data_IF_603351070587
#
_entry.id   IF_603351070587
#
_cell.length_a   1.000
_cell.length_b   1.000
_cell.length_c   1.000
_cell.angle_alpha   90.00
_cell.angle_beta   90.00
_cell.angle_gamma   90.00
#
_symmetry.space_group_name_H-M   'P 1'
#
loop_
_entity.id
_entity.type
_entity.pdbx_description
1 polymer ?
#
# COMPACT_ATOMS: atom_id res chain seq x y z
N UNK A 1 -9.42 -20.57 -10.50
CA UNK A 1 -10.61 -20.48 -10.06
C UNK A 1 -10.96 -18.79 -10.34
N UNK A 2 -11.98 -18.52 -11.60
CA UNK A 2 -11.96 -17.40 -12.08
C UNK A 2 -12.90 -16.43 -11.56
N UNK A 3 -12.76 -14.85 -11.54
CA UNK A 3 -13.19 -13.89 -10.79
C UNK A 3 -14.45 -13.06 -11.57
N UNK A 4 -15.11 -14.24 -12.47
CA UNK A 4 -15.90 -14.12 -13.66
C UNK A 4 -17.63 -14.75 -13.05
N UNK A 5 -16.91 -15.80 -12.02
CA UNK A 5 -18.18 -16.36 -11.63
C UNK A 5 -18.73 -15.98 -10.29
N UNK A 6 -18.19 -15.45 -9.67
CA UNK A 6 -19.00 -14.43 -8.24
C UNK A 6 -19.73 -13.29 -8.86
N UNK A 7 -19.28 -12.46 -9.79
CA UNK A 7 -20.82 -11.15 -10.49
C UNK A 7 -21.98 -11.68 -11.16
N UNK A 8 -21.91 -13.18 -11.40
CA UNK A 8 -23.27 -13.72 -12.17
C UNK A 8 -23.81 -14.20 -10.67
N UNK A 9 -23.26 -15.04 -9.38
CA UNK A 9 -23.97 -15.37 -7.73
C UNK A 9 -24.44 -13.65 -7.15
N UNK A 10 -23.80 -12.62 -7.22
CA UNK A 10 -24.48 -11.33 -6.97
C UNK A 10 -25.85 -10.73 -7.59
N UNK A 11 -25.49 -11.22 -8.99
CA UNK A 11 -26.62 -10.69 -9.66
C UNK A 11 -28.02 -11.02 -9.48
N UNK A 12 -27.88 -12.93 -9.06
CA UNK A 12 -29.11 -13.60 -8.97
C UNK A 12 -29.77 -12.93 -7.81
N UNK A 13 -28.41 -13.06 -6.65
CA UNK A 13 -29.14 -12.69 -4.94
C UNK A 13 -30.14 -11.60 -4.43
N UNK A 14 -29.56 -10.59 -5.68
CA UNK A 14 -30.20 -9.51 -5.88
C UNK A 14 -31.51 -9.92 -6.47
N UNK A 15 -31.99 -10.10 -7.42
CA UNK A 15 -33.35 -10.36 -7.83
C UNK A 15 -34.16 -11.53 -7.01
N UNK A 16 -34.00 -12.23 -6.60
CA UNK A 16 -34.49 -12.81 -5.24
C UNK A 16 -34.99 -11.79 -4.29
N UNK A 17 -34.26 -11.39 -3.62
CA UNK A 17 -34.80 -10.37 -2.47
C UNK A 17 -35.19 -9.20 -2.73
N UNK A 18 -35.73 -8.71 -4.06
CA UNK A 18 -36.56 -7.62 -4.62
C UNK A 18 -37.99 -8.92 -4.68
N UNK A 19 -38.21 -9.80 -5.39
CA UNK A 19 -39.06 -10.60 -5.20
C UNK A 19 -39.86 -10.87 -4.01
N UNK A 20 -39.18 -10.84 -2.94
CA UNK A 20 -39.81 -11.28 -2.19
C UNK A 20 -40.68 -10.13 -1.36
N UNK A 21 -39.45 -8.69 -1.06
CA UNK A 21 -40.44 -7.38 -0.77
C UNK A 21 -41.60 -6.96 -1.09
N UNK A 22 -41.83 -7.57 -2.45
CA UNK A 22 -43.42 -7.08 -3.07
C UNK A 22 -44.76 -7.88 -2.74
N UNK A 23 -44.77 -8.76 -2.20
CA UNK A 23 -45.48 -9.94 -1.20
C UNK A 23 -46.57 -9.56 -0.29
N UNK A 24 -46.55 -8.09 0.31
CA UNK A 24 -47.01 -8.21 1.33
C UNK A 24 -47.37 -6.94 1.50
N UNK A 25 -49.16 -6.41 1.38
CA UNK A 25 -49.99 -5.26 0.89
C UNK A 25 -50.94 -5.91 2.27
N UNK A 26 -50.94 -5.27 3.26
CA UNK A 26 -52.25 -4.94 4.21
C UNK A 26 -53.47 -3.97 4.21
N UNK A 27 -54.79 -4.97 4.05
CA UNK A 27 -55.42 -4.11 3.53
C UNK A 27 -56.31 -3.31 4.33
N UNK A 28 -57.00 -2.27 4.31
CA UNK A 28 -57.24 -1.41 5.21
C UNK A 28 -58.68 -1.52 5.85
N UNK A 29 -59.29 -0.57 7.16
CA UNK A 29 -59.97 -0.64 7.74
C UNK A 29 -59.85 -1.38 9.44
N UNK A 30 -59.68 -0.67 10.18
CA UNK A 30 -60.46 -0.25 11.90
C UNK A 30 -59.92 0.38 12.52
N UNK A 31 -60.58 1.54 13.17
CA UNK A 31 -60.73 3.03 13.75
C UNK A 31 -61.14 2.86 15.31
N UNK A 32 -59.76 3.48 16.04
CA UNK A 32 -60.12 4.03 17.52
C UNK A 32 -58.67 4.70 17.84
N UNK A 33 -58.61 5.13 18.96
CA UNK A 33 -58.60 6.51 18.56
C UNK A 33 -57.49 7.67 19.46
N UNK A 34 -57.22 8.72 19.56
CA UNK A 34 -56.35 9.60 19.95
C UNK A 34 -56.42 9.46 21.45
N UNK A 35 -54.54 9.18 22.09
CA UNK A 35 -54.45 9.90 23.36
C UNK A 35 -52.65 10.07 23.22
N UNK A 36 -52.79 11.80 23.30
CA UNK A 36 -52.03 12.42 23.96
C UNK A 36 -51.12 11.98 25.03
N UNK A 37 -50.05 11.53 24.95
CA UNK A 37 -48.80 11.50 26.16
C UNK A 37 -47.58 11.90 25.27
N UNK A 38 -47.35 12.85 25.96
CA UNK A 38 -45.45 13.56 25.71
C UNK A 38 -44.36 12.80 26.57
N UNK A 39 -43.76 12.64 25.43
CA UNK A 39 -42.67 11.64 26.14
C UNK A 39 -41.12 12.16 25.77
N UNK A 40 -41.06 12.76 27.19
CA UNK A 40 -39.75 13.52 27.86
C UNK A 40 -38.73 12.86 27.33
N UNK A 41 -38.45 11.31 27.15
CA UNK A 41 -37.63 10.14 27.44
C UNK A 41 -37.06 9.81 26.08
N UNK A 42 -38.14 10.15 24.87
CA UNK A 42 -37.50 9.94 23.34
C UNK A 42 -36.88 11.02 23.15
N UNK A 43 -36.95 12.11 23.52
CA UNK A 43 -35.79 13.14 23.34
C UNK A 43 -34.38 13.29 23.89
N UNK A 44 -34.31 12.90 25.24
CA UNK A 44 -32.96 12.72 25.65
C UNK A 44 -32.25 11.44 25.44
N UNK A 45 -32.97 10.34 24.71
CA UNK A 45 -32.25 9.18 24.34
C UNK A 45 -32.03 9.42 22.78
N UNK A 46 -32.42 10.69 21.76
CA UNK A 46 -31.84 10.67 21.30
C UNK A 46 -30.41 12.03 20.83
N UNK A 47 -30.84 12.82 22.22
CA UNK A 47 -29.42 13.49 22.77
C UNK A 47 -28.29 12.25 22.90
N UNK A 48 -28.75 11.65 23.94
CA UNK A 48 -27.29 10.72 24.18
C UNK A 48 -26.80 10.14 22.74
N UNK A 49 -27.92 9.50 22.16
CA UNK A 49 -27.18 8.92 20.67
C UNK A 49 -26.63 10.30 20.04
N UNK A 50 -26.89 11.05 20.07
CA UNK A 50 -25.89 12.21 19.06
C UNK A 50 -24.71 12.19 20.03
N UNK A 51 -24.89 12.47 21.12
CA UNK A 51 -23.43 12.80 22.18
C UNK A 51 -22.15 11.82 21.82
N UNK A 52 -22.88 10.41 21.62
CA UNK A 52 -22.01 8.95 21.59
C UNK A 52 -21.44 9.21 20.26
N UNK A 53 -22.28 9.68 19.39
CA UNK A 53 -21.89 9.40 17.81
C UNK A 53 -21.15 10.54 17.57
N UNK A 54 -20.83 11.91 18.33
CA UNK A 54 -20.23 12.95 18.16
C UNK A 54 -18.78 12.61 18.96
N UNK A 55 -19.29 11.91 20.06
CA UNK A 55 -17.82 11.31 20.49
C UNK A 55 -16.81 10.50 20.11
N UNK A 56 -17.47 9.77 19.06
CA UNK A 56 -17.15 8.62 18.03
C UNK A 56 -16.29 9.10 16.94
N UNK A 57 -17.15 10.45 16.70
CA UNK A 57 -16.12 11.32 15.33
C UNK A 57 -15.00 11.42 15.77
N UNK A 58 -14.77 12.16 16.97
CA UNK A 58 -13.82 13.13 17.46
C UNK A 58 -12.42 11.65 17.80
N UNK A 59 -12.24 10.32 18.00
CA UNK A 59 -11.63 9.51 18.32
C UNK A 59 -10.39 10.10 18.02
N UNK A 60 -9.35 10.64 18.92
CA UNK A 60 -8.05 10.78 18.26
C UNK A 60 -7.52 9.96 17.20
N UNK A 61 -7.47 10.02 15.91
CA UNK A 61 -7.15 9.40 14.85
C UNK A 61 -5.45 9.03 15.10
N UNK A 62 -5.71 7.48 15.63
CA UNK A 62 -4.66 6.74 15.73
C UNK A 62 -3.72 7.23 14.40
N UNK A 63 -2.53 7.85 15.35
CA UNK A 63 -1.39 7.87 14.63
C UNK A 63 -0.91 6.45 13.98
N UNK A 64 -1.24 5.78 12.69
CA UNK A 64 -0.72 4.81 12.48
C UNK A 64 0.51 5.25 11.92
N UNK A 65 1.48 3.69 12.26
CA UNK A 65 2.73 3.87 11.15
C UNK A 65 2.57 3.98 10.05
N UNK A 66 3.17 4.93 9.72
CA UNK A 66 3.06 5.13 7.80
C UNK A 66 4.47 6.01 7.20
N UNK A 67 4.58 5.43 5.98
CA UNK A 67 5.20 6.42 5.07
C UNK A 67 5.09 7.56 4.56
N UNK A 68 5.72 8.82 5.29
CA UNK A 68 5.05 9.87 4.64
C UNK A 68 6.30 10.43 3.35
N UNK A 69 6.42 10.27 2.01
CA UNK A 69 7.02 10.74 1.02
C UNK A 69 6.28 12.02 0.45
N UNK A 70 6.93 12.85 1.13
CA UNK A 70 6.92 14.33 0.73
C UNK A 70 4.90 14.09 0.63
N UNK A 71 4.37 14.45 -0.33
CA UNK A 71 2.83 14.88 -0.54
C UNK A 71 1.96 13.12 -0.02
N UNK A 72 2.71 12.26 -0.64
CA UNK A 72 2.12 10.89 -0.49
C UNK A 72 2.17 10.01 1.10
N UNK A 73 1.46 9.78 1.34
CA UNK A 73 1.25 8.98 2.11
C UNK A 73 0.87 7.55 2.03
N UNK A 74 1.58 6.54 2.96
CA UNK A 74 1.03 4.96 3.03
C UNK A 74 1.48 4.66 4.03
N UNK A 75 -0.30 4.41 4.61
CA UNK A 75 -0.71 3.69 5.87
C UNK A 75 -0.79 1.83 5.33
N UNK A 76 -0.70 1.25 6.54
CA UNK A 76 -0.76 -0.40 6.90
C UNK A 76 0.26 -0.96 6.46
N UNK A 77 1.87 -0.05 6.05
CA UNK A 77 2.81 -1.39 6.07
C UNK A 77 4.28 -0.87 6.88
N UNK A 78 3.80 -1.91 7.58
CA UNK A 78 5.04 -2.19 8.92
C UNK A 78 6.13 -1.87 8.46
N UNK A 79 7.09 -0.86 8.47
CA UNK A 79 8.96 -1.12 7.96
C UNK A 79 9.30 -2.52 8.71
N UNK A 80 8.86 -2.75 10.07
CA UNK A 80 9.81 -3.75 10.98
C UNK A 80 9.74 -5.28 10.09
N UNK A 81 8.12 -5.22 9.77
CA UNK A 81 7.85 -6.76 8.22
C UNK A 81 9.07 -6.55 7.24
N UNK A 82 9.09 -5.24 6.36
CA UNK A 82 9.84 -5.13 5.51
C UNK A 82 11.84 -5.77 5.91
N UNK A 83 12.02 -4.81 6.88
CA UNK A 83 12.81 -5.45 7.51
C UNK A 83 13.30 -7.02 7.38
N UNK A 84 12.54 -7.67 8.57
CA UNK A 84 12.52 -9.22 9.25
C UNK A 84 12.72 -10.32 7.49
N UNK A 85 11.57 -9.59 6.50
CA UNK A 85 11.30 -10.19 5.55
C UNK A 85 13.03 -10.37 4.31
N UNK A 86 13.38 -8.68 4.54
CA UNK A 86 14.63 -8.94 4.00
C UNK A 86 16.01 -9.67 4.50
N UNK A 87 15.78 -8.97 5.98
CA UNK A 87 16.88 -9.77 6.64
C UNK A 87 16.73 -11.78 6.37
N UNK A 88 15.64 -12.48 6.25
CA UNK A 88 15.73 -14.22 6.02
C UNK A 88 16.31 -14.09 5.03
N UNK A 89 16.33 -13.46 3.75
CA UNK A 89 17.06 -13.55 2.54
C UNK A 89 18.16 -12.76 2.55
N UNK A 90 18.90 -12.04 3.42
CA UNK A 90 19.83 -11.00 2.81
C UNK A 90 21.34 -11.79 2.56
N UNK A 91 21.77 -12.77 3.47
CA UNK A 91 22.94 -13.47 3.41
C UNK A 91 23.05 -14.44 2.49
N UNK A 92 21.71 -15.20 1.78
CA UNK A 92 21.38 -15.86 0.56
C UNK A 92 21.52 -15.15 -0.56
N UNK A 93 21.29 -13.82 -0.57
CA UNK A 93 20.91 -12.92 -1.79
C UNK A 93 22.67 -12.23 -2.04
N UNK A 94 23.11 -12.01 -1.02
CA UNK A 94 24.31 -11.26 -0.85
C UNK A 94 25.83 -11.90 -0.87
N UNK A 95 25.11 -13.33 -0.61
CA UNK A 95 26.52 -14.98 -0.86
C UNK A 95 27.12 -14.54 -2.53
N UNK A 96 25.99 -14.21 -3.36
CA UNK A 96 25.66 -14.85 -4.91
C UNK A 96 26.34 -13.16 -5.49
N UNK A 97 26.05 -12.41 -5.05
CA UNK A 97 26.89 -11.18 -5.37
C UNK A 97 28.06 -10.81 -5.64
N UNK A 98 28.48 -11.41 -6.66
CA UNK A 98 30.33 -11.64 -6.74
C UNK A 98 31.06 -10.33 -7.34
N UNK A 99 30.15 -8.64 -7.88
CA UNK A 99 30.46 -7.83 -7.87
C UNK A 99 30.75 -6.86 -6.81
N UNK A 100 31.55 -6.87 -5.88
CA UNK A 100 31.93 -6.16 -5.04
C UNK A 100 32.54 -4.17 -4.82
N UNK A 101 32.49 -4.39 -6.43
CA UNK A 101 32.83 -2.94 -6.93
C UNK A 101 32.13 -1.67 -7.42
N UNK A 102 30.84 -2.17 -7.86
CA UNK A 102 29.52 -1.44 -8.25
C UNK A 102 28.16 -1.57 -7.46
N UNK A 103 28.09 -0.59 -6.80
CA UNK A 103 27.12 0.01 -6.18
C UNK A 103 25.80 0.23 -7.39
N UNK A 104 24.41 0.03 -7.07
CA UNK A 104 23.27 0.35 -7.93
C UNK A 104 22.86 1.57 -7.35
N UNK A 105 22.57 1.51 -5.76
CA UNK A 105 21.53 2.47 -4.90
C UNK A 105 22.81 3.61 -4.60
N UNK A 106 23.54 4.11 -5.44
CA UNK A 106 24.69 4.89 -4.85
C UNK A 106 23.87 6.90 -4.37
N UNK A 107 25.20 7.22 -3.18
CA UNK A 107 24.81 8.53 -3.18
C UNK A 107 24.21 9.48 -4.00
N UNK A 108 24.51 9.13 -5.42
CA UNK A 108 23.72 10.11 -6.22
C UNK A 108 22.72 10.20 -6.39
N UNK A 109 21.87 8.91 -6.40
CA UNK A 109 20.14 8.41 -6.44
C UNK A 109 19.72 8.94 -4.81
N UNK A 110 20.32 8.67 -4.24
CA UNK A 110 19.35 8.80 -2.58
C UNK A 110 19.92 9.75 -1.84
N UNK A 111 20.52 10.62 -2.06
CA UNK A 111 21.09 11.77 -0.71
C UNK A 111 20.83 12.99 -1.31
N UNK A 112 20.35 13.37 -0.48
CA UNK A 112 19.45 15.16 -0.39
C UNK A 112 18.27 15.22 -1.68
N UNK A 113 17.59 13.95 -1.41
CA UNK A 113 16.70 14.14 -2.00
C UNK A 113 15.27 14.76 -1.49
N UNK A 114 14.66 16.10 -1.96
CA UNK A 114 13.80 16.94 -1.36
C UNK A 114 12.73 15.92 -1.05
N UNK A 115 11.85 16.18 0.70
CA UNK A 115 10.58 16.09 0.62
C UNK A 115 9.70 15.68 -0.77
N UNK A 116 9.66 16.84 -1.82
CA UNK A 116 9.06 17.13 -2.88
C UNK A 116 9.26 15.60 -4.28
N UNK A 117 10.59 15.82 -4.13
CA UNK A 117 11.04 14.49 -4.85
C UNK A 117 10.40 12.94 -4.28
N UNK A 118 10.89 12.35 -3.38
CA UNK A 118 11.20 11.66 -2.63
C UNK A 118 9.40 10.56 -3.51
N UNK A 119 8.39 11.11 -3.60
CA UNK A 119 7.15 10.17 -3.86
C UNK A 119 7.80 9.48 -4.99
N UNK A 120 7.96 11.12 -6.22
CA UNK A 120 8.44 10.26 -7.26
C UNK A 120 9.23 9.21 -7.31
N UNK A 121 10.66 9.56 -6.88
CA UNK A 121 11.72 8.42 -6.98
C UNK A 121 11.56 7.16 -6.22
N UNK A 122 10.65 7.15 -4.68
CA UNK A 122 10.59 5.94 -4.51
C UNK A 122 9.26 4.83 -5.22
N UNK A 123 8.23 5.38 -5.88
CA UNK A 123 7.91 5.06 -6.69
C UNK A 123 8.47 4.03 -8.24
N UNK A 124 9.22 4.98 -8.67
CA UNK A 124 9.90 4.61 -9.84
C UNK A 124 11.44 3.16 -9.37
N UNK A 125 11.79 3.74 -8.32
CA UNK A 125 12.41 2.68 -7.57
C UNK A 125 11.70 1.28 -7.46
N UNK A 126 10.55 0.98 -6.69
CA UNK A 126 9.75 -0.04 -5.98
C UNK A 126 8.89 -0.42 -7.43
N UNK A 127 8.43 0.15 -8.25
CA UNK A 127 8.07 -0.25 -9.70
C UNK A 127 9.01 -1.18 -10.55
N UNK A 128 10.52 -0.17 -10.15
CA UNK A 128 11.37 -1.12 -11.14
C UNK A 128 12.15 -2.43 -10.69
N UNK A 129 12.11 -2.44 -9.18
CA UNK A 129 11.80 -3.54 -8.27
C UNK A 129 10.80 -4.61 -8.73
N UNK A 130 9.51 -4.25 -8.33
CA UNK A 130 8.55 -5.39 -8.58
C UNK A 130 8.31 -5.85 -10.48
N UNK A 131 8.89 -5.16 -11.15
CA UNK A 131 8.86 -5.72 -12.75
C UNK A 131 10.33 -6.64 -13.02
N UNK A 132 11.20 -5.79 -12.44
CA UNK A 132 12.34 -6.30 -13.14
C UNK A 132 13.19 -7.36 -11.72
N UNK A 133 13.42 -6.69 -11.06
CA UNK A 133 14.22 -7.93 -9.54
C UNK A 133 13.43 -8.68 -8.77
N UNK A 134 11.79 -8.25 -9.08
CA UNK A 134 11.62 -9.26 -8.33
C UNK A 134 10.62 -10.39 -9.39
N UNK A 135 10.09 -10.08 -10.22
CA UNK A 135 9.57 -10.82 -11.13
C UNK A 135 10.54 -12.24 -11.98
N UNK A 136 11.83 -11.80 -12.02
CA UNK A 136 12.85 -12.71 -12.29
C UNK A 136 13.55 -13.29 -11.24
N UNK A 137 13.59 -12.78 -10.45
CA UNK A 137 14.29 -13.99 -8.96
C UNK A 137 13.45 -14.71 -8.47
N UNK A 138 12.08 -14.60 -8.04
CA UNK A 138 11.39 -15.37 -7.80
C UNK A 138 11.29 -17.06 -8.51
N UNK A 139 11.48 -17.30 -9.44
CA UNK A 139 11.44 -18.55 -10.29
C UNK A 139 12.98 -19.06 -9.75
N UNK A 140 14.48 -18.33 -9.29
CA UNK A 140 15.59 -18.86 -8.68
C UNK A 140 15.68 -19.22 -7.38
N UNK A 141 14.35 -19.33 -6.58
CA UNK A 141 14.16 -19.63 -5.14
C UNK A 141 14.08 -20.93 -4.94
N UNK A 142 14.51 -21.55 -4.94
CA UNK A 142 14.15 -23.17 -3.96
C UNK A 142 13.45 -23.02 -2.98
N UNK A 143 14.12 -22.83 -1.73
CA UNK A 143 13.83 -22.96 -0.23
C UNK A 143 12.59 -21.91 -0.08
N UNK A 144 11.88 -22.40 0.30
CA UNK A 144 10.38 -22.34 0.91
C UNK A 144 10.29 -20.94 1.92
N UNK A 145 11.21 -21.10 2.72
CA UNK A 145 10.85 -19.89 3.86
C UNK A 145 11.60 -18.60 3.15
N UNK A 146 12.68 -18.67 2.14
CA UNK A 146 13.10 -17.79 1.20
C UNK A 146 12.06 -17.06 0.47
N UNK A 147 11.14 -18.07 -0.10
CA UNK A 147 10.22 -18.07 -1.00
C UNK A 147 9.04 -17.25 -0.76
N UNK A 148 8.31 -17.61 0.64
CA UNK A 148 7.77 -17.10 1.69
C UNK A 148 8.13 -15.74 2.09
N UNK A 149 9.55 -15.41 2.30
CA UNK A 149 9.68 -13.83 2.91
C UNK A 149 9.84 -12.76 1.38
N UNK A 150 10.46 -13.41 0.51
CA UNK A 150 10.21 -12.77 -0.88
C UNK A 150 9.03 -12.63 -1.36
N UNK A 151 7.67 -13.34 -0.60
CA UNK A 151 6.43 -12.61 -1.15
C UNK A 151 6.01 -11.43 -0.49
N UNK A 152 6.03 -11.50 1.60
CA UNK A 152 6.16 -11.01 2.42
C UNK A 152 6.32 -9.36 1.81
N UNK A 153 8.00 -9.47 1.56
CA UNK A 153 8.72 -8.07 1.07
C UNK A 153 7.78 -7.52 -0.75
N UNK A 154 7.81 -8.43 -1.43
CA UNK A 154 6.60 -8.04 -2.74
C UNK A 154 5.55 -7.46 -2.46
N UNK A 155 4.74 -8.32 -1.52
CA UNK A 155 3.30 -7.87 -1.66
C UNK A 155 2.86 -6.36 -0.67
N UNK A 156 4.17 -6.17 0.10
CA UNK A 156 3.87 -4.85 0.76
C UNK A 156 4.53 -3.83 -0.31
N UNK A 157 5.77 -3.73 -1.28
CA UNK A 157 6.17 -3.20 -2.26
C UNK A 157 4.88 -2.83 -2.67
N UNK A 158 4.16 -3.48 -3.69
CA UNK A 158 2.67 -3.64 -4.37
C UNK A 158 1.58 -2.76 -3.53
N UNK A 159 1.37 -2.91 -2.14
CA UNK A 159 0.97 -1.84 -1.26
C UNK A 159 1.12 -0.66 -1.74
N UNK A 160 2.69 -0.27 -1.01
CA UNK A 160 3.65 1.02 -1.07
C UNK A 160 3.20 1.97 -2.45
N UNK A 161 3.60 0.97 -3.65
CA UNK A 161 3.46 1.63 -5.27
C UNK A 161 1.67 2.10 -5.21
N UNK A 162 0.97 1.20 -4.77
CA UNK A 162 -0.77 1.55 -4.99
C UNK A 162 -0.87 2.89 -4.42
N UNK A 163 -0.18 3.16 -3.29
CA UNK A 163 -0.48 4.33 -2.49
C UNK A 163 0.66 5.42 -2.68
N UNK A 164 1.05 5.57 -3.36
CA UNK A 164 2.22 6.40 -4.09
C UNK A 164 2.08 7.17 -5.25
N UNK A 165 0.84 7.39 -5.37
CA UNK A 165 0.38 8.43 -6.60
C UNK A 165 0.24 10.05 -6.14
N UNK A 166 1.10 10.42 -6.89
CA UNK A 166 1.19 11.93 -7.24
C UNK A 166 -0.08 12.81 -7.33
N UNK A 167 -0.35 13.60 -6.47
CA UNK A 167 -1.18 14.40 -6.97
C UNK A 167 -1.30 14.89 -8.34
N UNK A 168 -2.33 14.95 -9.43
CA UNK A 168 -2.25 15.49 -10.37
C UNK A 168 -2.14 17.08 -10.70
N UNK A 169 -2.51 17.49 -9.99
CA UNK A 169 -2.69 18.78 -9.52
C UNK A 169 -1.71 19.77 -8.94
N UNK A 170 -0.88 18.94 -8.70
CA UNK A 170 0.81 19.48 -8.07
C UNK A 170 1.72 18.71 -8.54
N UNK A 171 1.42 18.48 -10.26
CA UNK A 171 2.62 17.76 -10.93
C UNK A 171 4.00 19.04 -11.62
N UNK A 172 4.87 19.38 -10.38
CA UNK A 172 6.06 20.44 -10.62
C UNK A 172 6.57 19.74 -11.53
N UNK A 173 6.88 20.07 -13.09
CA UNK A 173 7.52 19.10 -14.04
C UNK A 173 8.76 18.69 -13.27
N UNK A 174 9.55 19.95 -13.33
CA UNK A 174 10.48 20.20 -12.24
C UNK A 174 10.98 18.78 -11.22
N UNK A 175 10.27 18.66 -10.90
CA UNK A 175 10.60 17.74 -9.52
C UNK A 175 10.12 16.81 -9.68
N UNK A 176 9.92 16.32 -10.85
CA UNK A 176 9.53 14.60 -11.67
C UNK A 176 10.37 14.80 -12.32
N UNK A 177 11.02 15.27 -12.89
CA UNK A 177 12.07 15.62 -14.12
C UNK A 177 13.25 15.38 -12.76
N UNK A 178 13.68 15.83 -12.00
CA UNK A 178 14.94 16.01 -10.95
C UNK A 178 14.88 14.66 -10.63
N UNK A 179 13.10 13.89 -10.03
CA UNK A 179 13.33 12.55 -9.62
C UNK A 179 13.63 11.46 -10.64
N UNK A 180 13.65 11.73 -12.01
CA UNK A 180 13.38 10.43 -13.00
C UNK A 180 15.10 10.79 -13.48
N UNK A 181 15.79 11.99 -13.24
CA UNK A 181 17.26 12.09 -13.50
C UNK A 181 18.23 11.03 -12.51
N UNK A 182 17.64 11.37 -11.22
CA UNK A 182 17.79 10.37 -10.29
C UNK A 182 17.49 8.81 -10.54
N UNK A 183 16.77 8.15 -10.67
CA UNK A 183 16.34 6.99 -11.15
C UNK A 183 17.58 6.39 -12.46
N UNK A 184 17.44 7.06 -13.18
CA UNK A 184 17.79 7.02 -14.90
C UNK A 184 19.21 6.36 -14.43
N UNK A 185 20.59 7.28 -12.91
CA UNK A 185 21.19 6.68 -12.55
C UNK A 185 21.90 5.31 -12.24
N UNK A 186 20.54 5.40 -11.25
CA UNK A 186 20.22 3.73 -10.64
C UNK A 186 20.43 2.63 -11.77
N UNK A 187 18.91 2.80 -13.16
CA UNK A 187 19.03 2.31 -13.98
C UNK A 187 19.83 2.30 -15.24
N UNK A 188 20.77 3.34 -15.43
CA UNK A 188 22.04 2.90 -15.98
C UNK A 188 23.00 2.25 -15.21
N UNK A 189 23.28 2.46 -14.39
CA UNK A 189 24.34 1.43 -13.38
C UNK A 189 23.84 -0.04 -13.37
N UNK A 190 22.38 -0.15 -12.92
CA UNK A 190 21.98 -1.87 -13.38
C UNK A 190 22.03 -2.33 -14.95
N UNK A 191 21.97 -1.38 -15.85
CA UNK A 191 22.11 -2.15 -17.18
C UNK A 191 23.57 -2.04 -17.84
N UNK A 192 24.43 -1.51 -16.71
CA UNK A 192 26.02 -2.08 -17.12
C UNK A 192 26.10 -3.58 -16.74
N UNK A 193 25.52 -4.35 -15.90
CA UNK A 193 25.82 -5.66 -15.59
C UNK A 193 24.74 -6.20 -16.32
N UNK A 194 25.95 -7.51 -16.59
CA UNK A 194 24.66 -8.95 -16.53
C UNK A 194 23.59 -8.73 -16.02
N UNK A 195 22.34 -9.33 -16.69
CA UNK A 195 21.05 -9.23 -16.11
C UNK A 195 20.70 -9.99 -14.65
N UNK A 196 21.32 -11.20 -14.81
CA UNK A 196 20.95 -12.05 -13.78
C UNK A 196 22.41 -11.38 -12.54
N UNK A 197 23.46 -10.80 -12.72
CA UNK A 197 23.87 -10.31 -11.99
C UNK A 197 23.28 -9.13 -11.07
N UNK A 198 23.35 -7.96 -12.08
CA UNK A 198 21.95 -7.10 -12.10
C UNK A 198 20.86 -7.12 -10.92
N UNK A 199 19.91 -8.43 -11.50
CA UNK A 199 19.08 -8.61 -10.70
C UNK A 199 19.58 -9.08 -9.19
N UNK A 200 20.58 -9.85 -8.98
CA UNK A 200 21.19 -10.25 -7.68
C UNK A 200 21.60 -9.00 -6.93
N UNK A 201 22.23 -8.16 -7.32
CA UNK A 201 22.89 -7.07 -6.90
C UNK A 201 21.74 -5.72 -6.53
N UNK A 202 20.98 -5.71 -7.46
CA UNK A 202 19.80 -4.98 -6.59
C UNK A 202 19.03 -5.02 -5.42
N UNK A 203 18.70 -6.84 -5.67
CA UNK A 203 17.79 -7.15 -4.90
C UNK A 203 18.85 -7.00 -3.47
N UNK A 204 20.43 -7.61 -3.33
CA UNK A 204 21.38 -7.45 -2.50
C UNK A 204 21.20 -5.92 -1.82
N UNK A 205 21.03 -4.93 -2.65
CA UNK A 205 21.29 -3.76 -2.05
C UNK A 205 19.90 -3.15 -1.59
N UNK A 206 18.43 -4.23 -1.15
CA UNK A 206 17.66 -4.05 -0.75
C UNK A 206 17.70 -3.35 0.81
N UNK A 207 18.49 -3.64 2.05
CA UNK A 207 18.26 -2.56 2.91
C UNK A 207 18.87 -1.36 2.50
N UNK A 208 19.75 -1.19 1.74
CA UNK A 208 20.38 0.38 1.40
C UNK A 208 18.54 1.18 0.78
N UNK A 209 17.77 0.17 -0.01
CA UNK A 209 15.95 1.28 -0.26
C UNK A 209 15.76 0.93 1.39
N UNK A 210 15.71 0.08 1.87
CA UNK A 210 14.76 0.35 3.80
C UNK A 210 15.83 1.60 4.35
N UNK A 211 16.87 1.60 4.28
CA UNK A 211 17.65 2.51 5.64
C UNK A 211 16.85 3.86 4.86
N UNK A 212 17.12 4.14 3.39
CA UNK A 212 16.82 5.37 2.81
C UNK A 212 15.11 5.93 2.95
N UNK A 213 14.11 4.41 2.79
CA UNK A 213 12.79 4.84 2.92
C UNK A 213 12.84 4.98 4.09
N UNK A 214 13.26 4.53 5.33
CA UNK A 214 13.18 4.84 6.80
C UNK A 214 12.85 6.01 7.66
N UNK A 215 13.88 7.06 6.69
CA UNK A 215 13.59 8.79 6.99
C UNK A 215 12.53 9.56 6.46
N UNK A 216 11.42 8.72 5.94
CA UNK A 216 10.08 8.89 5.96
C UNK A 216 9.41 8.26 6.72
N UNK A 217 9.60 7.41 7.52
CA UNK A 217 8.63 6.75 8.54
C UNK A 217 8.18 7.02 9.88
N UNK A 218 6.79 7.57 9.91
CA UNK A 218 6.19 8.06 11.19
C UNK A 218 5.90 7.17 11.42
N UNK A 219 5.91 7.20 13.34
CA UNK A 219 5.58 6.48 14.50
C UNK A 219 4.24 7.09 15.21
#
# INVERSE_FOLDING_TARGET
>A
MNCQERLQNLRCLKEQTLRETLRHRPDPHLVLPSLQMGFPVLRTSLLCLSLILHLWSQGPGIQGQEFQFGPCRVEGVVLQELWEAFWAMKDIVQAKDNITNVRLLRKEVLQDVSNAESCYLIRALLKFYLNTVFKNYQDKVADFRVRKSFSTLANNFVVIVSKLQPSQENEMFSVSDSARRRFLLFQRAFRQLDIEAAQTKAFGEVDILLTWMEKFYQL
#
